data_IF_688027678566
#
_entry.id   IF_688027678566
#
_cell.length_a   1.000
_cell.length_b   1.000
_cell.length_c   1.000
_cell.angle_alpha   90.00
_cell.angle_beta   90.00
_cell.angle_gamma   90.00
#
_symmetry.space_group_name_H-M   'P 1'
#
loop_
_entity.id
_entity.type
_entity.pdbx_description
1 polymer ?
#
# COMPACT_ATOMS: atom_id res chain seq x y z
N UNK A 1 -25.53 3.84 -9.93
CA UNK A 1 -25.16 4.45 -10.98
C UNK A 1 -23.41 4.21 -11.27
N UNK A 2 -23.02 3.00 -11.20
CA UNK A 2 -21.73 3.31 -11.10
C UNK A 2 -20.88 4.69 -12.41
N UNK A 3 -20.44 5.68 -11.89
CA UNK A 3 -19.73 6.20 -12.78
C UNK A 3 -18.81 5.85 -13.18
N UNK A 4 -18.19 6.47 -14.99
CA UNK A 4 -17.21 6.00 -15.60
C UNK A 4 -16.04 6.31 -15.10
N UNK A 5 -15.23 4.97 -15.41
CA UNK A 5 -13.97 5.50 -15.34
C UNK A 5 -13.56 7.19 -14.96
N UNK A 6 -12.67 7.88 -13.86
CA UNK A 6 -12.45 9.24 -14.68
C UNK A 6 -11.09 9.33 -15.52
N UNK A 7 -11.46 10.26 -16.63
CA UNK A 7 -10.66 10.21 -17.74
C UNK A 7 -9.14 10.38 -17.44
N UNK A 8 -9.18 11.48 -16.27
CA UNK A 8 -8.02 11.79 -15.55
C UNK A 8 -7.57 11.16 -14.21
N UNK A 9 -6.01 10.60 -14.14
CA UNK A 9 -5.35 10.58 -12.77
C UNK A 9 -5.38 11.88 -11.79
N UNK A 10 -5.77 10.99 -10.33
CA UNK A 10 -5.20 12.35 -9.12
C UNK A 10 -3.73 12.97 -9.65
N UNK A 11 -3.54 13.62 -8.90
CA UNK A 11 -2.06 14.75 -9.23
C UNK A 11 -0.88 13.22 -9.30
N UNK A 12 0.27 13.50 -9.74
CA UNK A 12 1.18 12.48 -10.12
C UNK A 12 0.99 11.27 -10.13
N UNK A 13 -0.26 10.35 -10.65
CA UNK A 13 -0.70 9.67 -10.92
C UNK A 13 -1.05 8.49 -9.21
N UNK A 14 -0.97 9.54 -8.20
CA UNK A 14 -1.32 8.93 -7.31
C UNK A 14 -2.38 7.80 -6.74
N UNK A 15 -2.16 6.62 -6.17
CA UNK A 15 -3.16 5.96 -5.70
C UNK A 15 -3.52 6.97 -4.17
N UNK A 16 -5.32 6.80 -3.69
CA UNK A 16 -5.71 7.62 -2.04
C UNK A 16 -6.92 6.01 -1.87
N UNK A 17 -6.58 5.94 -0.61
CA UNK A 17 -7.23 5.53 0.11
C UNK A 17 -7.75 6.18 1.40
N UNK A 18 -9.00 5.92 1.95
CA UNK A 18 -9.14 6.23 4.08
C UNK A 18 -8.59 4.80 4.09
N UNK A 19 -8.20 4.91 5.73
CA UNK A 19 -7.73 4.00 6.26
C UNK A 19 -8.00 4.08 7.92
N UNK A 20 -8.86 3.16 8.63
CA UNK A 20 -9.04 3.56 10.20
C UNK A 20 -8.59 1.81 10.42
N UNK A 21 -7.34 2.04 11.26
CA UNK A 21 -6.54 1.11 11.97
C UNK A 21 -7.44 -0.01 12.38
N UNK A 22 -7.06 -1.04 12.47
CA UNK A 22 -7.47 -2.21 13.03
C UNK A 22 -7.12 -2.16 15.02
N UNK A 23 -7.98 -2.55 15.79
CA UNK A 23 -8.20 -2.49 16.78
C UNK A 23 -8.07 -4.01 17.25
N UNK A 24 -7.84 -5.01 16.49
CA UNK A 24 -7.52 -6.35 16.70
C UNK A 24 -5.92 -6.37 17.66
N UNK A 25 -5.91 -6.62 18.72
CA UNK A 25 -4.89 -7.58 19.33
C UNK A 25 -3.90 -8.64 18.82
N UNK A 26 -3.02 -8.55 18.31
CA UNK A 26 -1.83 -9.53 18.10
C UNK A 26 -1.06 -10.07 19.12
N UNK A 27 -0.57 -11.30 19.19
CA UNK A 27 0.13 -11.95 19.62
C UNK A 27 1.28 -11.43 20.75
N UNK A 28 1.47 -10.40 20.23
CA UNK A 28 2.25 -9.32 20.95
C UNK A 28 1.70 -8.11 21.91
N UNK A 29 0.46 -8.18 21.93
CA UNK A 29 -0.40 -7.11 22.87
C UNK A 29 -0.60 -6.30 22.21
N UNK A 30 -0.16 -5.98 20.63
CA UNK A 30 -0.15 -4.72 20.01
C UNK A 30 -1.43 -4.87 18.96
N UNK A 31 -2.21 -3.83 19.09
CA UNK A 31 -3.42 -3.81 17.99
C UNK A 31 -3.13 -3.15 16.88
N UNK A 32 -3.62 -3.59 15.27
CA UNK A 32 -2.69 -2.67 14.14
C UNK A 32 -3.09 -4.40 13.36
N UNK A 33 -2.07 -3.10 11.99
CA UNK A 33 -1.89 -3.65 10.59
C UNK A 33 -1.27 -4.72 10.86
N UNK A 34 -1.05 -5.51 9.70
CA UNK A 34 -0.36 -6.74 8.67
C UNK A 34 1.19 -5.90 8.44
N UNK A 35 2.05 -6.62 9.12
CA UNK A 35 3.32 -6.01 8.49
C UNK A 35 3.17 -6.33 7.38
N UNK A 36 4.10 -5.32 6.15
CA UNK A 36 4.83 -5.40 4.83
C UNK A 36 5.24 -4.93 4.78
N UNK A 37 6.04 -4.70 3.17
CA UNK A 37 6.55 -3.04 2.80
C UNK A 37 6.11 -4.18 0.96
N UNK A 38 6.22 -2.63 0.47
CA UNK A 38 5.93 -2.28 -1.13
C UNK A 38 7.27 -2.58 -1.75
N UNK A 39 7.71 -2.75 -3.30
CA UNK A 39 8.76 -3.34 -3.62
C UNK A 39 8.94 -2.37 -4.54
N UNK A 40 7.64 -1.23 -5.29
CA UNK A 40 8.16 -0.24 -6.28
C UNK A 40 7.28 1.19 -6.33
N UNK A 41 6.36 1.10 -4.80
CA UNK A 41 5.97 2.17 -4.62
C UNK A 41 6.42 2.62 -3.47
N UNK A 42 5.95 4.10 -3.27
CA UNK A 42 6.65 4.57 -2.10
C UNK A 42 5.07 5.28 -1.21
N UNK A 43 5.47 4.53 0.28
CA UNK A 43 3.41 4.66 0.58
C UNK A 43 3.56 6.12 1.36
N UNK A 44 3.13 6.80 1.62
CA UNK A 44 2.88 8.41 2.66
C UNK A 44 1.70 8.01 3.45
N UNK A 45 1.56 8.43 4.43
CA UNK A 45 0.51 8.22 5.93
C UNK A 45 0.16 10.21 5.98
N UNK A 46 -0.74 10.47 5.99
CA UNK A 46 -1.57 11.36 6.42
C UNK A 46 -2.18 11.14 7.22
N UNK A 47 -2.20 11.53 8.79
CA UNK A 47 -2.74 11.27 10.30
C UNK A 47 -4.24 12.20 10.16
N UNK A 48 -5.57 11.71 10.04
CA UNK A 48 -6.76 12.66 9.80
C UNK A 48 -7.86 12.84 11.21
N UNK A 49 -6.92 11.34 12.22
CA UNK A 49 -7.72 11.26 13.40
C UNK A 49 -6.82 10.38 14.20
N UNK A 50 -7.71 10.38 15.74
CA UNK A 50 -7.09 9.67 16.64
C UNK A 50 -5.52 9.22 16.59
N UNK A 51 -4.58 8.73 16.76
CA UNK A 51 -3.64 8.52 17.63
C UNK A 51 -2.73 7.07 17.52
N UNK A 52 -1.78 6.94 16.81
CA UNK A 52 -1.28 5.82 16.92
C UNK A 52 0.33 5.60 16.78
N UNK A 53 0.81 4.76 15.78
CA UNK A 53 2.43 4.46 15.73
C UNK A 53 2.35 3.76 14.34
N UNK A 54 3.62 3.86 13.54
CA UNK A 54 4.16 3.08 12.70
C UNK A 54 5.35 2.70 13.20
N UNK A 55 5.62 1.39 12.78
CA UNK A 55 7.11 0.64 12.95
C UNK A 55 7.45 0.46 12.18
N UNK A 56 8.83 0.49 11.98
CA UNK A 56 9.46 0.28 10.31
C UNK A 56 10.98 -0.09 10.69
N UNK A 57 10.89 -1.37 9.80
CA UNK A 57 12.34 -1.62 8.96
C UNK A 57 12.87 -1.21 8.52
N UNK A 58 14.06 -1.25 8.41
CA UNK A 58 14.59 -0.55 7.06
C UNK A 58 16.44 -0.99 7.37
N UNK A 59 17.32 -0.90 6.48
CA UNK A 59 18.46 -0.90 6.84
C UNK A 59 19.02 -0.01 7.92
N UNK A 60 18.59 0.53 8.02
CA UNK A 60 19.09 1.28 9.55
C UNK A 60 18.61 1.18 10.67
N UNK A 61 17.94 -0.14 10.70
CA UNK A 61 17.13 -0.72 11.89
C UNK A 61 15.79 -0.34 12.15
N UNK A 62 15.13 -0.65 13.16
CA UNK A 62 14.15 -0.59 13.59
C UNK A 62 13.48 0.76 14.13
N UNK A 63 12.66 1.36 13.93
CA UNK A 63 12.08 2.73 14.50
C UNK A 63 10.50 2.57 14.58
N UNK A 64 10.17 3.44 15.64
CA UNK A 64 9.27 3.66 16.11
C UNK A 64 8.54 4.81 16.09
N UNK A 65 7.46 5.34 15.23
CA UNK A 65 7.39 6.76 14.47
C UNK A 65 5.76 7.17 15.13
N UNK A 66 5.66 8.03 16.18
CA UNK A 66 4.09 8.49 16.52
C UNK A 66 3.21 9.13 15.36
N UNK A 67 2.09 8.78 15.52
CA UNK A 67 1.03 8.72 14.50
C UNK A 67 0.39 9.90 14.93
N UNK A 68 -0.32 11.01 15.01
CA UNK A 68 -0.72 12.14 15.08
C UNK A 68 -1.62 12.74 13.99
N UNK A 69 -2.45 13.64 14.60
CA UNK A 69 -3.73 14.48 13.62
C UNK A 69 -2.70 15.63 13.31
N UNK A 70 -2.82 15.42 11.61
CA UNK A 70 -1.89 16.84 10.78
C UNK A 70 -0.39 15.44 10.26
N UNK A 71 0.43 15.01 11.33
CA UNK A 71 1.71 14.46 11.02
C UNK A 71 1.59 13.46 9.42
N UNK A 72 2.52 13.64 9.10
CA UNK A 72 2.27 12.95 7.75
C UNK A 72 3.69 11.99 7.65
N UNK A 73 4.02 10.56 7.15
CA UNK A 73 5.10 10.26 7.09
C UNK A 73 5.10 9.01 5.98
N UNK A 74 6.10 9.06 5.48
CA UNK A 74 6.82 8.43 4.28
C UNK A 74 7.42 6.99 4.49
N UNK A 75 7.20 6.06 3.53
CA UNK A 75 8.42 4.83 3.18
C UNK A 75 8.88 4.80 1.95
N UNK A 76 9.81 4.30 1.54
CA UNK A 76 10.81 3.93 0.20
C UNK A 76 10.43 2.44 -0.13
N UNK A 77 10.23 2.09 -1.05
CA UNK A 77 10.83 0.55 -1.59
C UNK A 77 11.41 -0.08 -0.72
N UNK A 78 10.75 -1.37 0.10
CA UNK A 78 11.31 -1.93 0.39
C UNK A 78 11.33 -1.74 2.30
N UNK A 79 11.14 -0.66 2.46
CA UNK A 79 10.86 -0.77 4.09
C UNK A 79 9.57 -1.51 4.28
N UNK A 80 9.51 -2.38 5.42
CA UNK A 80 8.63 -2.85 6.35
C UNK A 80 8.14 -2.40 6.90
N UNK A 81 6.49 -2.14 7.12
CA UNK A 81 6.06 -1.10 8.37
C UNK A 81 4.99 -1.70 8.70
N UNK A 82 5.04 -1.72 9.87
CA UNK A 82 3.38 -2.27 10.71
C UNK A 82 2.77 -0.76 11.17
N UNK A 83 1.57 -0.60 10.91
CA UNK A 83 0.83 0.49 11.57
C UNK A 83 -0.08 -0.02 12.91
N UNK A 84 0.35 0.76 13.76
CA UNK A 84 0.28 0.40 15.37
C UNK A 84 -1.25 1.24 15.64
N UNK A 85 -2.30 1.06 16.19
CA UNK A 85 -3.34 1.51 16.73
C UNK A 85 -3.39 2.13 18.35
N UNK A 86 -3.35 3.35 18.57
CA UNK A 86 -2.99 3.70 20.14
C UNK A 86 -4.53 4.37 20.70
N UNK A 87 -5.33 4.55 19.62
CA UNK A 87 -6.73 5.40 20.09
C UNK A 87 -7.10 5.94 18.35
N UNK A 88 -8.51 4.99 18.10
CA UNK A 88 -9.53 5.28 17.07
C UNK A 88 -8.29 6.56 15.98
N UNK A 89 -6.91 5.51 15.44
CA UNK A 89 -6.16 6.14 14.44
C UNK A 89 -6.79 6.02 12.59
N UNK A 90 -7.34 7.06 12.27
CA UNK A 90 -7.41 7.32 11.06
C UNK A 90 -6.15 8.07 10.14
N UNK A 91 -6.33 7.48 8.67
CA UNK A 91 -5.45 8.06 7.68
C UNK A 91 -5.99 8.60 6.29
N UNK A 92 -5.66 8.91 6.02
CA UNK A 92 -5.48 9.12 4.43
C UNK A 92 -4.08 8.37 3.90
N UNK A 93 -3.88 7.45 2.75
CA UNK A 93 -2.68 6.80 2.55
C UNK A 93 -2.89 7.06 1.04
N UNK A 94 -1.70 7.67 0.73
CA UNK A 94 -1.08 8.24 -0.55
C UNK A 94 0.04 7.06 -1.24
N UNK A 95 -0.64 6.65 -1.99
CA UNK A 95 0.24 5.46 -3.02
C UNK A 95 0.82 5.84 -4.36
N UNK A 96 2.40 5.92 -4.29
CA UNK A 96 3.16 6.38 -5.50
C UNK A 96 2.47 5.06 -6.80
N UNK A 97 2.47 5.34 -7.79
CA UNK A 97 2.28 4.63 -9.20
C UNK A 97 0.49 4.11 -8.57
N UNK A 98 -0.45 4.70 -9.30
CA UNK A 98 -1.87 4.27 -8.91
C UNK A 98 -1.90 3.22 -9.90
N UNK A 99 -2.11 1.72 -9.08
CA UNK A 99 -2.48 0.70 -9.83
C UNK A 99 -1.49 -0.57 -9.56
N UNK A 100 -0.34 -0.18 -9.64
CA UNK A 100 0.79 -0.93 -9.40
C UNK A 100 -0.12 -1.37 -7.32
N UNK A 101 0.03 -0.66 -6.38
CA UNK A 101 -0.82 -1.32 -5.85
C UNK A 101 -1.75 -2.13 -5.57
N UNK A 102 -2.46 -2.00 -6.14
CA UNK A 102 -3.45 -2.73 -6.79
C UNK A 102 -2.95 -4.34 -7.38
N UNK A 103 -2.27 -4.43 -8.44
CA UNK A 103 -1.54 -5.07 -8.64
C UNK A 103 -0.66 -6.02 -8.34
N UNK A 104 -0.61 -5.82 -6.66
CA UNK A 104 0.32 -6.63 -5.53
C UNK A 104 1.58 -6.32 -5.60
N UNK A 105 1.75 -4.96 -5.71
CA UNK A 105 3.14 -4.92 -5.40
C UNK A 105 3.48 -4.85 -3.45
N UNK A 106 2.80 -5.15 -3.06
CA UNK A 106 2.95 -5.40 -1.62
C UNK A 106 3.09 -6.82 -1.32
N UNK A 107 4.20 -6.95 -0.37
CA UNK A 107 4.32 -8.47 0.33
C UNK A 107 4.12 -8.46 1.59
N UNK A 108 3.55 -9.08 2.72
CA UNK A 108 3.49 -9.91 3.86
C UNK A 108 4.85 -10.20 4.52
N UNK A 109 4.90 -9.99 5.68
CA UNK A 109 6.36 -10.69 6.24
C UNK A 109 5.81 -11.76 7.20
N UNK A 110 5.60 -12.35 5.98
CA UNK A 110 4.71 -13.94 6.61
C UNK A 110 6.63 -15.13 6.91
N UNK A 111 6.24 -16.28 7.61
CA UNK A 111 7.77 -17.22 7.82
C UNK A 111 7.91 -16.87 6.28
N UNK A 112 9.28 -17.58 6.64
CA UNK A 112 10.39 -18.51 5.87
C UNK A 112 9.36 -19.39 4.79
N UNK A 113 8.68 -20.39 5.57
CA UNK A 113 8.47 -21.39 5.11
C UNK A 113 7.05 -21.07 4.16
N UNK A 114 6.52 -19.79 4.29
CA UNK A 114 5.04 -19.39 3.85
C UNK A 114 6.03 -18.73 2.52
N UNK A 115 7.15 -17.90 2.57
CA UNK A 115 7.69 -16.96 1.62
C UNK A 115 8.33 -17.87 0.63
N UNK A 116 8.85 -18.85 0.56
CA UNK A 116 9.42 -19.87 -0.36
C UNK A 116 8.53 -20.65 -1.30
N UNK A 117 7.24 -20.36 -0.98
CA UNK A 117 6.40 -21.08 -2.14
C UNK A 117 4.79 -20.32 -1.77
N UNK A 118 5.26 -19.83 -3.73
CA UNK A 118 4.18 -18.86 -4.03
C UNK A 118 2.64 -19.18 -3.89
N UNK A 119 2.66 -20.42 -3.77
CA UNK A 119 0.79 -21.11 -3.79
C UNK A 119 0.74 -21.04 -2.51
N UNK A 120 1.16 -20.89 -1.34
CA UNK A 120 1.04 -20.95 0.19
C UNK A 120 1.37 -19.22 0.42
N UNK A 121 2.05 -18.58 0.22
CA UNK A 121 1.94 -17.20 0.00
C UNK A 121 0.45 -16.43 -0.73
N UNK A 122 0.20 -16.85 -1.58
CA UNK A 122 -0.91 -16.77 -2.40
C UNK A 122 -2.39 -16.85 -1.66
N UNK A 123 -2.30 -18.75 -1.02
CA UNK A 123 -3.11 -18.92 0.00
C UNK A 123 -3.55 -18.44 1.14
N UNK A 124 -2.30 -17.17 1.77
CA UNK A 124 -2.29 -17.36 3.05
C UNK A 124 -2.49 -15.36 3.02
N UNK A 125 -2.15 -14.83 1.76
CA UNK A 125 -2.46 -13.49 1.47
C UNK A 125 -3.64 -13.31 0.95
N UNK A 126 -4.68 -14.11 0.26
CA UNK A 126 -5.81 -13.76 -0.29
C UNK A 126 -7.02 -13.86 1.21
N UNK A 127 -7.89 -13.13 0.74
CA UNK A 127 -9.10 -12.54 1.39
C UNK A 127 -10.29 -13.42 0.70
N UNK A 128 -11.70 -14.31 1.73
CA UNK A 128 -12.42 -14.48 0.83
C UNK A 128 -13.46 -13.11 0.62
N UNK A 129 -14.50 -13.36 -0.17
CA UNK A 129 -15.12 -11.73 -0.97
C UNK A 129 -15.78 -11.45 0.15
N UNK A 130 -15.81 -10.34 0.65
CA UNK A 130 -17.31 -9.66 1.43
C UNK A 130 -16.54 -8.98 1.98
N UNK A 131 -17.54 -8.32 3.50
CA UNK A 131 -16.90 -8.27 4.33
C UNK A 131 -17.34 -8.44 5.66
N UNK A 132 -17.81 -9.69 5.31
CA UNK A 132 -18.45 -10.46 6.76
C UNK A 132 -17.62 -11.43 7.79
N UNK A 133 -18.01 -11.93 8.96
CA UNK A 133 -17.10 -12.59 9.78
C UNK A 133 -16.54 -13.47 9.56
N UNK A 134 -16.42 -14.24 8.23
CA UNK A 134 -15.68 -15.43 7.86
C UNK A 134 -14.61 -14.43 7.01
N UNK A 135 -14.47 -13.45 6.35
CA UNK A 135 -13.62 -12.41 6.00
C UNK A 135 -12.80 -11.49 6.89
N UNK A 136 -13.40 -11.24 8.12
CA UNK A 136 -12.65 -10.74 9.35
C UNK A 136 -11.64 -11.73 9.78
N UNK A 137 -12.25 -12.66 10.40
CA UNK A 137 -11.16 -13.88 10.90
C UNK A 137 -10.33 -14.16 10.00
N UNK A 138 -10.20 -14.94 8.24
CA UNK A 138 -9.25 -14.83 7.58
C UNK A 138 -8.19 -13.98 7.58
N UNK A 139 -8.85 -12.26 7.60
CA UNK A 139 -8.08 -10.78 7.67
C UNK A 139 -7.00 -10.75 9.14
N UNK A 140 -8.08 -11.47 10.23
CA UNK A 140 -6.94 -11.94 11.25
C UNK A 140 -6.32 -12.74 11.20
N UNK A 141 -6.03 -13.99 10.57
CA UNK A 141 -5.16 -14.88 10.48
C UNK A 141 -4.01 -14.45 9.79
N UNK A 142 -4.49 -13.89 8.67
CA UNK A 142 -3.54 -13.40 7.53
C UNK A 142 -2.72 -12.25 8.19
N UNK A 143 -3.43 -10.75 8.99
CA UNK A 143 -2.73 -9.79 9.80
C UNK A 143 -1.37 -10.90 11.27
N UNK A 144 -1.91 -12.00 11.94
CA UNK A 144 -1.37 -12.21 12.62
C UNK A 144 0.04 -13.27 12.41
N UNK A 145 -0.22 -14.09 10.82
CA UNK A 145 1.06 -14.78 10.34
C UNK A 145 1.89 -13.65 9.98
N UNK A 146 1.80 -12.75 9.29
CA UNK A 146 2.40 -11.43 9.08
C UNK A 146 3.53 -10.80 9.87
N UNK A 147 2.31 -10.44 11.67
CA UNK A 147 2.96 -10.29 13.03
C UNK A 147 4.10 -11.36 13.17
N UNK A 148 3.88 -12.66 12.73
CA UNK A 148 5.23 -13.56 13.47
C UNK A 148 6.38 -13.66 12.53
N UNK A 149 5.94 -13.55 10.87
CA UNK A 149 7.65 -13.14 11.02
C UNK A 149 7.80 -11.83 10.84
N UNK A 150 7.25 -10.58 11.21
CA UNK A 150 7.87 -9.18 11.06
C UNK A 150 8.63 -9.41 12.82
N UNK A 151 7.81 -10.08 13.69
CA UNK A 151 8.70 -10.22 15.23
C UNK A 151 10.16 -11.27 14.92
N UNK A 152 10.26 -11.67 14.20
CA UNK A 152 11.53 -12.61 13.91
C UNK A 152 12.33 -11.37 13.25
N UNK A 153 12.19 -11.12 11.87
CA UNK A 153 12.75 -9.82 11.65
C UNK A 153 13.23 -8.85 12.73
N UNK A 154 12.49 -8.39 13.14
CA UNK A 154 13.04 -7.35 14.30
C UNK A 154 14.00 -7.26 15.00
N UNK A 155 13.45 -8.46 15.78
CA UNK A 155 14.39 -9.00 16.76
C UNK A 155 15.88 -9.44 15.81
N UNK A 156 16.02 -10.06 14.98
CA UNK A 156 17.39 -9.83 14.18
C UNK A 156 17.84 -8.44 13.95
N UNK A 157 17.61 -7.75 13.23
CA UNK A 157 17.87 -6.51 13.36
C UNK A 157 17.55 -5.28 14.82
N UNK A 158 17.38 -5.81 15.67
CA UNK A 158 17.76 -4.89 16.58
C UNK A 158 18.78 -5.47 17.79
N UNK A 159 19.20 -7.40 16.85
CA UNK A 159 20.36 -7.72 17.34
C UNK A 159 21.42 -7.40 16.84
N UNK A 160 21.49 -6.40 15.77
CA UNK A 160 22.59 -6.09 14.43
C UNK A 160 22.65 -7.23 13.07
N UNK A 161 21.66 -7.71 13.53
CA UNK A 161 21.62 -9.24 12.13
C UNK A 161 20.68 -8.65 11.21
N UNK A 162 21.27 -8.18 10.10
CA UNK A 162 20.43 -7.86 8.88
C UNK A 162 20.25 -8.84 7.53
N UNK A 163 20.70 -10.13 8.19
CA UNK A 163 20.75 -11.54 7.28
C UNK A 163 19.21 -11.52 6.76
N UNK A 164 18.23 -11.71 8.14
CA UNK A 164 17.10 -12.07 8.08
C UNK A 164 16.31 -11.04 7.07
N UNK A 165 16.52 -10.29 7.10
CA UNK A 165 15.90 -8.79 6.73
C UNK A 165 15.77 -8.87 4.72
N UNK A 166 17.39 -9.01 4.49
CA UNK A 166 17.83 -9.20 3.07
C UNK A 166 16.80 -10.15 2.52
N UNK A 167 16.99 -11.26 3.17
CA UNK A 167 16.39 -12.68 2.68
C UNK A 167 15.66 -12.15 2.38
N UNK A 168 14.53 -11.59 3.26
CA UNK A 168 13.00 -11.61 2.99
C UNK A 168 12.79 -10.50 1.90
N UNK A 169 13.51 -9.89 1.70
CA UNK A 169 13.73 -8.68 0.59
C UNK A 169 13.62 -9.47 -0.83
N UNK A 170 15.18 -10.66 -0.59
CA UNK A 170 15.15 -11.52 -1.59
C UNK A 170 13.50 -12.44 -1.95
N UNK A 171 12.93 -12.98 -1.32
CA UNK A 171 12.47 -13.91 -0.98
C UNK A 171 10.86 -12.88 -1.35
N UNK A 172 10.59 -11.61 -1.33
CA UNK A 172 9.45 -10.81 -1.69
C UNK A 172 9.76 -10.41 -2.65
N UNK A 173 10.94 -10.24 -3.58
CA UNK A 173 11.40 -9.85 -5.03
C UNK A 173 10.94 -11.04 -5.98
N UNK A 174 11.33 -12.17 -5.10
CA UNK A 174 11.02 -13.80 -5.68
C UNK A 174 10.04 -14.21 -6.35
N UNK A 175 8.46 -13.70 -5.26
CA UNK A 175 7.29 -13.92 -5.16
C UNK A 175 6.63 -13.08 -6.58
N UNK A 176 7.01 -11.77 -6.61
CA UNK A 176 6.45 -10.66 -7.95
C UNK A 176 6.94 -10.63 -8.67
N UNK A 177 8.54 -11.20 -9.09
CA UNK A 177 8.48 -11.57 -10.50
C UNK A 177 7.55 -11.84 -11.70
N UNK A 178 7.24 -12.05 -11.51
CA UNK A 178 6.27 -12.60 -12.74
C UNK A 178 4.86 -11.73 -13.33
N UNK A 179 4.77 -11.17 -12.05
CA UNK A 179 3.84 -9.29 -12.18
C UNK A 179 4.53 -8.55 -12.83
N UNK A 180 6.24 -8.21 -13.13
CA UNK A 180 6.60 -7.15 -13.19
C UNK A 180 6.53 -6.72 -15.15
N UNK A 181 6.22 -7.41 -15.89
CA UNK A 181 5.70 -7.16 -17.28
C UNK A 181 4.64 -6.61 -17.47
N UNK A 182 3.76 -6.69 -16.53
CA UNK A 182 2.00 -6.22 -16.39
C UNK A 182 2.48 -5.00 -15.08
N UNK A 183 3.59 -4.85 -14.85
CA UNK A 183 3.24 -3.76 -13.62
C UNK A 183 4.04 -2.93 -14.42
N UNK A 184 5.09 -2.77 -15.27
CA UNK A 184 5.59 -1.55 -16.34
C UNK A 184 4.48 -1.41 -17.48
N UNK A 185 3.69 -1.79 -17.96
CA UNK A 185 2.65 -1.16 -18.60
C UNK A 185 0.97 -0.25 -18.07
N UNK A 186 1.07 -0.89 -16.54
CA UNK A 186 0.48 -0.14 -15.84
C UNK A 186 1.31 1.34 -15.37
N UNK A 187 2.35 1.14 -15.10
CA UNK A 187 3.61 2.42 -14.83
C UNK A 187 3.19 3.32 -15.80
N UNK A 188 3.63 2.64 -17.18
CA UNK A 188 3.88 3.42 -18.48
C UNK A 188 2.59 4.29 -18.92
N UNK A 189 1.10 3.56 -18.58
CA UNK A 189 0.05 4.09 -18.38
C UNK A 189 -0.23 5.51 -17.65
N UNK A 190 0.27 5.11 -16.68
CA UNK A 190 -0.03 6.16 -14.63
C UNK A 190 0.93 6.90 -15.16
N UNK A 191 1.99 6.98 -14.09
CA UNK A 191 3.04 8.18 -13.83
C UNK A 191 3.67 8.28 -14.60
N UNK A 192 4.34 7.63 -15.65
CA UNK A 192 5.40 7.89 -16.96
C UNK A 192 4.61 8.92 -17.77
N UNK A 193 3.31 8.51 -18.57
CA UNK A 193 2.43 8.74 -19.38
C UNK A 193 2.13 10.59 -18.48
N UNK A 194 1.64 10.68 -17.34
CA UNK A 194 1.77 11.58 -16.40
C UNK A 194 2.25 12.86 -16.44
N UNK A 195 3.83 12.41 -16.02
CA UNK A 195 5.29 13.06 -16.22
C UNK A 195 5.81 13.38 -17.50
N UNK A 196 5.29 12.86 -18.60
CA UNK A 196 5.73 13.21 -20.16
C UNK A 196 4.00 14.02 -20.64
N UNK A 197 3.25 14.15 -20.09
CA UNK A 197 2.32 15.42 -20.46
C UNK A 197 2.84 16.45 -19.44
N UNK A 198 3.50 17.05 -18.32
CA UNK A 198 4.06 17.58 -17.74
C UNK A 198 5.40 18.12 -19.04
N UNK A 199 5.97 17.55 -19.25
CA UNK A 199 6.98 17.49 -20.08
C UNK A 199 6.47 18.63 -21.34
N UNK A 200 5.44 18.16 -22.32
CA UNK A 200 4.68 18.98 -23.26
C UNK A 200 3.82 20.33 -22.67
N UNK A 201 3.43 19.61 -21.54
CA UNK A 201 3.07 21.20 -21.46
C UNK A 201 3.88 22.80 -20.85
N UNK A 202 5.46 21.67 -20.36
CA UNK A 202 6.37 22.67 -20.77
C UNK A 202 7.06 23.37 -21.72
N UNK A 203 7.17 22.53 -22.73
CA UNK A 203 7.46 22.74 -23.83
C UNK A 203 6.19 23.68 -25.00
N UNK A 204 5.24 23.39 -24.50
CA UNK A 204 4.27 23.98 -25.29
C UNK A 204 4.20 26.20 -24.50
N UNK A 205 4.64 25.90 -23.54
CA UNK A 205 4.76 27.29 -22.87
C UNK A 205 5.84 27.84 -23.00
N UNK A 206 6.72 27.29 -23.51
CA UNK A 206 8.25 27.60 -23.84
C UNK A 206 7.82 27.90 -25.17
N UNK A 207 7.50 27.48 -25.96
CA UNK A 207 6.60 28.74 -27.22
C UNK A 207 5.80 30.08 -27.24
N UNK A 208 5.25 29.74 -25.96
CA UNK A 208 4.05 30.67 -26.11
C UNK A 208 2.85 30.12 -26.38
N UNK A 209 2.92 29.30 -26.93
CA UNK A 209 1.39 28.51 -27.07
C UNK A 209 0.44 27.11 -26.48
N UNK A 210 0.49 27.20 -25.25
CA UNK A 210 -0.57 27.05 -24.43
C UNK A 210 -1.87 26.20 -24.64
N UNK A 211 -2.39 25.67 -25.69
CA UNK A 211 -3.33 25.54 -26.05
C UNK A 211 -4.47 24.38 -25.56
N UNK A 212 -2.96 24.00 -24.73
CA UNK A 212 -3.50 22.37 -23.49
C UNK A 212 -4.71 23.14 -22.36
N UNK A 213 -4.76 24.44 -22.59
CA UNK A 213 -5.53 25.34 -21.40
C UNK A 213 -6.68 25.59 -21.41
N UNK A 214 -7.10 25.17 -22.78
CA UNK A 214 -8.29 25.26 -23.75
C UNK A 214 -9.73 24.09 -22.74
N UNK A 215 -8.77 23.05 -22.48
CA UNK A 215 -9.50 21.54 -22.54
C UNK A 215 -9.63 21.85 -21.04
N UNK A 216 -9.25 22.89 -19.54
CA UNK A 216 -9.10 22.84 -18.13
C UNK A 216 -10.41 22.74 -17.54
N UNK A 217 -10.66 21.91 -16.62
CA UNK A 217 -11.59 21.00 -16.09
C UNK A 217 -11.65 20.68 -14.37
N UNK A 218 -12.63 20.27 -13.91
CA UNK A 218 -12.42 20.01 -12.86
C UNK A 218 -13.11 18.24 -12.67
N UNK A 219 -12.44 17.43 -11.80
CA UNK A 219 -13.19 15.94 -11.28
C UNK A 219 -13.31 15.66 -10.03
N UNK A 220 -14.26 15.21 -9.81
CA UNK A 220 -14.77 15.04 -8.43
C UNK A 220 -14.99 13.42 -8.48
N UNK A 221 -14.74 12.73 -7.22
CA UNK A 221 -15.24 11.35 -6.84
C UNK A 221 -14.97 11.20 -5.98
N UNK A 222 -15.91 10.20 -5.08
CA UNK A 222 -16.23 9.53 -3.78
C UNK A 222 -15.72 8.04 -3.71
N UNK A 223 -15.43 7.45 -2.31
CA UNK A 223 -15.30 6.48 -2.14
C UNK A 223 -16.27 5.22 -3.17
N UNK A 224 -16.27 4.71 -3.67
CA UNK A 224 -16.59 3.39 -3.58
C UNK A 224 -16.99 2.29 -3.59
N UNK A 225 -16.03 1.96 -2.81
CA UNK A 225 -16.31 0.67 -1.35
C UNK A 225 -15.73 0.93 -0.30
N UNK A 226 -16.36 1.09 0.70
CA UNK A 226 -16.58 1.48 2.14
C UNK A 226 -15.50 -0.07 2.94
N UNK A 227 -14.99 0.37 3.77
CA UNK A 227 -14.94 -0.40 5.38
C UNK A 227 -14.36 -2.02 4.27
N UNK A 228 -13.79 -2.14 3.66
CA UNK A 228 -13.26 -3.32 3.13
C UNK A 228 -12.05 -3.42 4.07
N UNK A 229 -11.23 -4.75 4.05
CA UNK A 229 -10.72 -5.32 5.12
C UNK A 229 -8.99 -5.17 3.82
N UNK A 230 -8.55 -4.20 4.42
CA UNK A 230 -7.01 -4.08 4.10
C UNK A 230 -5.86 -4.90 4.89
N UNK A 231 -4.74 -4.26 4.56
CA UNK A 231 -3.21 -4.75 5.31
C UNK A 231 -3.74 -4.17 6.59
N UNK A 232 -3.47 -2.77 6.47
CA UNK A 232 -3.74 -1.90 7.99
C UNK A 232 -4.84 -1.79 8.86
N UNK A 233 -5.70 -1.87 8.37
CA UNK A 233 -7.23 -1.57 8.61
C UNK A 233 -8.51 -1.97 7.49
N UNK A 234 -9.38 -0.99 8.35
CA UNK A 234 -10.70 -1.14 7.34
C UNK A 234 -10.03 0.45 6.24
N UNK A 235 -11.05 -0.30 5.03
CA UNK A 235 -9.78 0.61 3.98
C UNK A 235 -11.44 0.98 2.96
N UNK A 236 -11.57 2.43 2.94
CA UNK A 236 -12.17 3.06 1.72
C UNK A 236 -11.59 3.29 0.91
N UNK A 237 -12.25 2.81 -0.39
CA UNK A 237 -11.34 2.04 -1.67
C UNK A 237 -12.25 3.54 -2.51
N UNK A 238 -11.30 3.95 -3.94
CA UNK A 238 -11.38 4.82 -4.97
C UNK A 238 -11.34 4.20 -6.00
N UNK A 239 -12.71 4.25 -6.90
CA UNK A 239 -12.45 3.66 -8.39
C UNK A 239 -11.47 4.87 -9.28
N UNK A 240 -10.17 5.10 -9.33
CA UNK A 240 -9.01 5.62 -9.80
C UNK A 240 -8.98 5.20 -11.02
N UNK A 241 -8.15 5.45 -12.10
CA UNK A 241 -7.48 5.98 -13.38
C UNK A 241 -6.47 4.67 -12.96
N UNK A 242 -5.97 3.18 -13.60
CA UNK A 242 -5.56 2.10 -13.24
C UNK A 242 -5.56 1.73 -12.21
N UNK A 243 -6.52 1.91 -11.42
CA UNK A 243 -7.07 0.91 -10.38
C UNK A 243 -8.16 -0.41 -10.64
N UNK A 244 -8.26 -0.16 -11.76
CA UNK A 244 -9.78 -1.31 -12.66
C UNK A 244 -8.57 -2.45 -12.98
N UNK A 245 -8.18 -3.56 -11.93
CA UNK A 245 -7.71 -4.76 -12.08
C UNK A 245 -9.08 -5.48 -11.72
N UNK A 246 -9.45 -6.25 -12.76
CA UNK A 246 -10.50 -7.35 -12.69
C UNK A 246 -9.91 -8.07 -11.11
N UNK A 247 -10.56 -8.01 -10.43
CA UNK A 247 -10.91 -8.46 -9.17
C UNK A 247 -10.46 -10.49 -9.19
N UNK A 248 -9.56 -10.54 -8.86
CA UNK A 248 -8.65 -11.62 -8.71
C UNK A 248 -7.37 -11.42 -7.91
N UNK A 249 -7.05 -11.86 -6.49
CA UNK A 249 -6.03 -11.81 -5.54
C UNK A 249 -5.09 -10.56 -5.18
N UNK A 250 -5.08 -9.68 -4.09
CA UNK A 250 -4.59 -9.24 -3.85
C UNK A 250 -4.25 -9.84 -2.24
#
# INVERSE_FOLDING_TARGET
MVKPNLPHPLPGAVGLSHLSAYDWEAADGVCGGSPHLHLVCTEAYVVTGGQGAVQTLSPDGYRDIPLEPGSVTWFTPGTVHRMVQGGDLRITVLMQNSGLPEAGDAVFTFPSEVLSDPDRYAAAATLPPGTGPDTAAAARRRRDLAVEGYLALREALVAGDSGPYVEFQRAAARLVRAKVPQWRELWRAGALATAERTGAQLDALETGEPVYLADATSYETAPTRLGGFGMCGRRDEYNLPGTTLPYGGG
#
